data_IF_248383319905
#
_entry.id   IF_248383319905
#
_cell.length_a   1.000
_cell.length_b   1.000
_cell.length_c   1.000
_cell.angle_alpha   90.00
_cell.angle_beta   90.00
_cell.angle_gamma   90.00
#
_symmetry.space_group_name_H-M   'P 1'
#
loop_
_entity.id
_entity.type
_entity.pdbx_description
1 polymer ?
#
# COMPACT_ATOMS: atom_id res chain seq x y z
N UNK A 1 -7.93 -6.04 7.85
CA UNK A 1 -9.46 -5.74 8.66
C UNK A 1 -10.24 -7.17 8.66
N UNK A 2 -10.58 -7.73 9.20
CA UNK A 2 -10.83 -9.30 10.08
C UNK A 2 -11.99 -9.91 9.08
N UNK A 3 -12.88 -8.78 8.86
CA UNK A 3 -14.19 -9.72 8.08
C UNK A 3 -13.52 -10.08 6.72
N UNK A 4 -12.50 -9.04 6.17
CA UNK A 4 -12.21 -9.58 4.58
C UNK A 4 -11.60 -10.70 4.36
N UNK A 5 -10.84 -11.10 5.44
CA UNK A 5 -9.84 -11.91 5.77
C UNK A 5 -10.46 -13.77 5.83
N UNK A 6 -11.83 -13.20 6.58
CA UNK A 6 -13.12 -14.40 6.29
C UNK A 6 -13.75 -14.09 5.33
N UNK A 7 -14.01 -13.33 4.37
CA UNK A 7 -14.70 -13.08 3.08
C UNK A 7 -13.70 -14.11 2.04
N UNK A 8 -12.45 -13.61 2.02
CA UNK A 8 -11.05 -14.68 1.51
C UNK A 8 -10.98 -15.86 1.64
N UNK A 9 -11.66 -16.29 2.96
CA UNK A 9 -11.14 -17.99 3.55
C UNK A 9 -9.95 -18.53 3.95
N UNK A 10 -9.72 -16.95 4.40
CA UNK A 10 -8.30 -17.24 5.21
C UNK A 10 -8.61 -17.14 6.60
N UNK A 11 -9.53 -17.39 6.99
CA UNK A 11 -9.63 -18.00 8.52
C UNK A 11 -10.69 -19.32 8.54
N UNK A 12 -10.48 -20.14 9.13
CA UNK A 12 -10.66 -21.57 9.50
C UNK A 12 -11.46 -21.70 11.22
N UNK A 13 -12.17 -22.38 11.54
CA UNK A 13 -12.71 -22.96 12.21
C UNK A 13 -12.51 -24.45 12.04
N UNK A 14 -11.51 -25.24 13.06
CA UNK A 14 -11.05 -26.51 13.10
C UNK A 14 -10.87 -27.12 11.42
N UNK A 15 -10.27 -25.90 10.70
CA UNK A 15 -10.14 -26.38 9.21
C UNK A 15 -10.51 -26.08 8.05
N UNK A 16 -11.81 -25.81 8.73
CA UNK A 16 -13.26 -25.41 7.87
C UNK A 16 -13.24 -24.25 7.38
N UNK A 17 -13.54 -23.12 6.50
CA UNK A 17 -14.30 -21.90 6.25
C UNK A 17 -15.08 -21.71 6.90
N UNK A 18 -16.01 -20.50 7.86
CA UNK A 18 -17.10 -20.52 8.24
C UNK A 18 -17.36 -19.30 8.08
N UNK A 19 -18.85 -18.39 7.60
CA UNK A 19 -18.95 -17.48 7.62
C UNK A 19 -18.99 -16.50 8.70
N UNK A 20 -18.97 -15.23 8.68
CA UNK A 20 -18.54 -14.47 9.93
C UNK A 20 -19.06 -14.34 10.94
N UNK A 21 -20.90 -14.96 11.06
CA UNK A 21 -21.59 -14.95 12.13
C UNK A 21 -22.00 -16.14 12.37
N UNK A 22 -20.50 -17.29 12.08
CA UNK A 22 -20.93 -18.56 13.36
C UNK A 22 -20.24 -18.47 14.40
N UNK A 23 -21.24 -19.12 15.34
CA UNK A 23 -21.11 -19.27 16.94
C UNK A 23 -19.68 -20.39 16.88
N UNK A 24 -18.62 -19.70 17.12
CA UNK A 24 -17.55 -20.67 18.24
C UNK A 24 -18.08 -21.17 18.97
N UNK A 25 -17.69 -22.75 19.48
CA UNK A 25 -17.91 -23.22 20.57
C UNK A 25 -16.65 -23.91 21.15
N UNK A 26 -16.76 -24.46 22.99
CA UNK A 26 -15.72 -24.10 23.65
C UNK A 26 -14.78 -25.15 23.21
N UNK A 27 -13.65 -25.65 22.64
CA UNK A 27 -12.88 -26.67 22.23
C UNK A 27 -12.42 -27.03 20.92
N UNK A 28 -13.10 -25.52 20.30
CA UNK A 28 -12.68 -25.50 18.66
C UNK A 28 -11.51 -24.48 18.77
N UNK A 29 -10.62 -24.93 17.26
CA UNK A 29 -9.28 -24.02 16.97
C UNK A 29 -9.93 -23.27 16.18
N UNK A 30 -9.82 -21.83 15.92
CA UNK A 30 -9.46 -20.86 14.86
C UNK A 30 -7.87 -20.70 14.54
N UNK A 31 -7.89 -21.14 13.04
CA UNK A 31 -6.78 -20.38 12.54
C UNK A 31 -6.90 -19.76 11.56
N UNK A 32 -5.79 -18.69 11.25
CA UNK A 32 -5.83 -17.16 10.26
C UNK A 32 -4.56 -17.08 9.38
N UNK A 33 -5.02 -17.07 8.37
CA UNK A 33 -3.60 -17.13 7.15
C UNK A 33 -3.71 -15.87 6.54
N UNK A 34 -2.66 -15.27 7.58
CA UNK A 34 -2.62 -13.34 7.08
C UNK A 34 -1.45 -13.30 6.16
N UNK A 35 -2.26 -13.10 4.59
CA UNK A 35 -1.31 -12.85 3.64
C UNK A 35 0.13 -12.15 3.94
N UNK A 36 1.34 -12.20 3.47
CA UNK A 36 2.55 -11.38 3.85
C UNK A 36 2.44 -10.39 2.85
N UNK A 37 2.28 -8.68 3.31
CA UNK A 37 2.33 -7.36 2.49
C UNK A 37 2.91 -7.39 1.62
N UNK A 38 2.25 -7.51 0.43
CA UNK A 38 3.13 -7.25 -1.04
C UNK A 38 3.71 -5.79 -1.08
N UNK A 39 5.00 -6.25 -0.97
CA UNK A 39 5.61 -4.83 -1.41
C UNK A 39 4.88 -3.86 -2.70
N UNK A 40 5.07 -2.95 -2.11
CA UNK A 40 4.38 -2.00 -2.80
C UNK A 40 5.68 -1.37 -4.00
N UNK A 41 5.96 -1.49 -5.13
CA UNK A 41 6.82 -1.06 -6.14
C UNK A 41 6.66 0.72 -6.09
N UNK A 42 7.53 1.21 -5.55
CA UNK A 42 7.78 2.83 -6.17
C UNK A 42 8.82 2.65 -7.11
N UNK A 43 8.32 2.36 -7.89
CA UNK A 43 9.40 2.65 -9.40
C UNK A 43 9.59 4.06 -9.72
N UNK A 44 10.41 4.29 -9.54
CA UNK A 44 11.01 5.61 -10.08
C UNK A 44 10.16 5.69 -11.64
N UNK A 45 9.57 7.10 -11.95
CA UNK A 45 9.63 7.65 -13.06
C UNK A 45 9.85 9.00 -13.62
N UNK A 46 10.48 8.88 -15.42
CA UNK A 46 10.91 9.91 -15.69
C UNK A 46 9.71 10.74 -16.17
N UNK A 47 10.16 12.44 -14.48
CA UNK A 47 8.84 12.95 -14.73
C UNK A 47 9.93 14.62 -14.39
N UNK A 48 9.74 14.95 -15.71
CA UNK A 48 10.59 17.14 -15.65
C UNK A 48 10.04 17.37 -14.78
N UNK A 49 10.91 17.35 -13.79
CA UNK A 49 10.90 18.13 -12.59
C UNK A 49 11.75 19.47 -12.38
N UNK A 50 11.36 20.93 -12.13
CA UNK A 50 12.29 21.53 -11.91
C UNK A 50 12.81 22.01 -10.59
N UNK A 51 14.25 21.48 -10.37
CA UNK A 51 14.35 22.23 -9.17
C UNK A 51 15.22 23.59 -8.84
N UNK A 52 14.81 23.80 -7.81
CA UNK A 52 14.82 25.14 -7.35
C UNK A 52 15.95 25.36 -6.78
N UNK A 53 16.31 24.16 -5.88
CA UNK A 53 17.34 24.42 -4.84
C UNK A 53 17.58 22.97 -4.27
N UNK A 54 18.95 22.26 -4.30
CA UNK A 54 19.23 20.96 -4.06
C UNK A 54 20.74 20.98 -3.51
N UNK A 55 20.85 20.25 -2.15
CA UNK A 55 21.55 19.99 -0.90
C UNK A 55 21.99 18.61 -0.19
N UNK A 56 22.92 18.67 0.27
CA UNK A 56 22.88 17.01 0.82
C UNK A 56 21.80 16.49 1.49
N UNK A 57 20.82 17.50 2.29
CA UNK A 57 19.88 17.07 2.99
C UNK A 57 18.40 17.61 2.21
N UNK A 58 18.33 18.88 1.47
CA UNK A 58 17.14 19.25 1.10
C UNK A 58 17.32 19.34 -0.64
N UNK A 59 15.95 18.71 -0.79
CA UNK A 59 15.73 19.26 -2.83
C UNK A 59 14.12 20.02 -2.15
N UNK A 60 14.54 21.10 -3.18
CA UNK A 60 13.30 22.19 -3.41
C UNK A 60 13.26 22.11 -4.82
N UNK A 61 11.86 21.82 -5.19
CA UNK A 61 11.51 21.41 -6.46
C UNK A 61 9.80 23.10 -6.86
N UNK A 62 9.94 23.10 -8.05
CA UNK A 62 8.92 23.79 -8.21
C UNK A 62 7.69 22.54 -8.95
N UNK A 63 6.58 22.48 -8.11
CA UNK A 63 5.87 21.64 -8.77
C UNK A 63 4.66 22.75 -9.55
N UNK A 64 4.59 22.12 -10.79
CA UNK A 64 3.83 22.21 -11.53
C UNK A 64 2.00 22.02 -10.99
N UNK A 65 1.33 22.80 -11.47
CA UNK A 65 -0.23 22.74 -11.27
C UNK A 65 -0.43 21.19 -11.57
N UNK A 66 -1.28 20.61 -10.55
CA UNK A 66 -1.60 19.28 -11.47
C UNK A 66 -0.47 18.02 -10.35
N UNK A 67 0.33 18.38 -10.82
CA UNK A 67 1.14 17.33 -9.90
C UNK A 67 1.18 16.82 -8.16
N UNK A 68 0.94 16.20 -7.98
CA UNK A 68 0.48 15.33 -6.48
C UNK A 68 1.57 14.95 -5.94
N UNK A 69 2.26 14.93 -4.68
CA UNK A 69 3.15 14.79 -4.22
C UNK A 69 3.44 13.32 -3.56
N UNK A 70 2.28 13.03 -3.05
CA UNK A 70 2.01 11.50 -2.55
C UNK A 70 1.13 10.16 -3.26
N UNK A 71 1.61 9.23 -3.76
CA UNK A 71 0.19 8.56 -4.41
C UNK A 71 -1.06 8.87 -3.04
N UNK A 72 -1.76 8.65 -4.22
CA UNK A 72 -3.71 9.16 -3.08
C UNK A 72 -4.68 7.92 -4.11
N UNK A 73 -5.40 7.57 -3.54
CA UNK A 73 -6.68 7.12 -4.27
C UNK A 73 -7.05 7.75 -5.39
N UNK A 74 -6.48 7.23 -6.79
CA UNK A 74 -6.75 7.72 -7.78
C UNK A 74 -5.69 8.12 -9.21
N UNK A 75 -4.67 7.98 -7.80
CA UNK A 75 -3.57 8.88 -8.65
C UNK A 75 -2.40 8.00 -8.45
N UNK A 76 -2.06 6.74 -9.06
CA UNK A 76 -0.93 5.63 -8.53
C UNK A 76 0.27 6.00 -9.36
N UNK A 77 0.12 6.94 -9.99
CA UNK A 77 1.85 7.07 -11.03
C UNK A 77 1.68 8.48 -11.00
N UNK A 78 2.76 9.35 -11.72
CA UNK A 78 3.00 10.80 -11.93
C UNK A 78 2.70 11.64 -11.19
N UNK A 79 3.73 11.10 -9.66
CA UNK A 79 3.62 12.20 -8.57
C UNK A 79 4.76 12.25 -8.62
N UNK A 80 5.06 13.62 -7.69
CA UNK A 80 6.69 13.74 -7.37
C UNK A 80 7.60 12.99 -6.92
N UNK A 81 7.12 12.27 -5.89
CA UNK A 81 7.76 11.52 -5.43
C UNK A 81 8.26 10.16 -6.33
N UNK A 82 7.67 9.93 -7.24
CA UNK A 82 8.55 9.31 -8.47
C UNK A 82 9.94 9.87 -9.04
N UNK A 83 9.46 11.03 -9.99
CA UNK A 83 10.04 11.66 -10.53
C UNK A 83 11.73 12.01 -9.58
N UNK A 84 11.76 12.75 -7.83
CA UNK A 84 12.50 12.40 -7.57
C UNK A 84 13.64 11.54 -6.96
N UNK A 85 13.42 10.10 -7.19
CA UNK A 85 14.25 8.75 -7.39
C UNK A 85 14.96 8.71 -8.54
N UNK A 86 14.85 9.79 -9.28
CA UNK A 86 15.54 10.05 -11.06
C UNK A 86 16.83 11.02 -10.76
N UNK A 87 16.70 11.97 -9.11
CA UNK A 87 17.79 12.83 -8.66
C UNK A 87 18.77 11.99 -7.93
N UNK A 88 19.53 11.32 -8.35
CA UNK A 88 20.53 10.49 -7.56
C UNK A 88 21.44 10.12 -8.60
#
# INVERSE_FOLDING_TARGET
RVQKLIDEGLVSVNGEARKANYRVHEGECISVNVPAVKASSLDAENIDLEILFEDSDVLVLNKPKGLVVHPAAGHRGGTAWRGAGHAV
#
